data_IF_678233875801
#
_entry.id   IF_678233875801
#
_cell.length_a   1.000
_cell.length_b   1.000
_cell.length_c   1.000
_cell.angle_alpha   90.00
_cell.angle_beta   90.00
_cell.angle_gamma   90.00
#
_symmetry.space_group_name_H-M   'P 1'
#
loop_
_entity.id
_entity.type
_entity.pdbx_description
1 polymer ?
#
# COMPACT_ATOMS: atom_id res chain seq x y z
N UNK A 1 -3.95 -2.56 -21.66
CA UNK A 1 -2.99 -1.73 -22.15
C UNK A 1 -2.02 -1.34 -20.37
N UNK A 2 -0.84 -1.82 -20.25
CA UNK A 2 -0.17 -1.75 -19.24
C UNK A 2 0.68 -0.28 -19.14
N UNK A 3 -0.19 0.15 -18.14
CA UNK A 3 -0.06 1.88 -17.83
C UNK A 3 1.34 1.79 -17.57
N UNK A 4 2.50 2.63 -17.97
CA UNK A 4 3.61 2.14 -17.38
C UNK A 4 3.72 3.51 -16.39
N UNK A 5 4.30 3.27 -15.61
CA UNK A 5 4.57 4.18 -14.67
C UNK A 5 4.84 5.62 -15.11
N UNK A 6 3.55 6.45 -14.61
CA UNK A 6 3.23 7.89 -15.18
C UNK A 6 4.53 8.70 -13.98
N UNK A 7 5.24 8.97 -13.55
CA UNK A 7 5.72 9.81 -12.95
C UNK A 7 5.85 11.16 -12.96
N UNK A 8 5.86 11.99 -13.87
CA UNK A 8 5.11 12.99 -14.16
C UNK A 8 3.78 13.48 -13.78
N UNK A 9 3.01 12.52 -14.26
CA UNK A 9 1.25 12.51 -13.58
C UNK A 9 1.09 13.22 -12.15
N UNK A 10 1.79 11.91 -11.30
CA UNK A 10 1.82 11.34 -9.96
C UNK A 10 2.85 12.70 -9.63
N UNK A 11 3.81 13.13 -9.89
CA UNK A 11 4.19 14.45 -9.21
C UNK A 11 3.56 16.03 -9.79
N UNK A 12 2.48 15.74 -10.62
CA UNK A 12 1.50 16.73 -11.02
C UNK A 12 0.58 17.05 -10.09
N UNK A 13 0.08 15.76 -9.76
CA UNK A 13 -1.00 15.55 -8.44
C UNK A 13 -0.56 15.81 -7.28
N UNK A 14 0.97 15.75 -7.31
CA UNK A 14 1.14 16.15 -5.74
C UNK A 14 1.31 17.57 -5.89
N UNK A 15 1.85 18.14 -6.90
CA UNK A 15 1.89 19.98 -6.72
C UNK A 15 0.54 19.91 -6.77
N UNK A 16 -0.96 20.21 -7.64
CA UNK A 16 -1.68 20.34 -7.45
C UNK A 16 -2.87 19.98 -7.04
N UNK A 17 -3.37 18.60 -6.59
CA UNK A 17 -4.00 18.09 -5.71
C UNK A 17 -4.42 17.75 -4.12
N UNK A 18 -4.24 18.96 -3.90
CA UNK A 18 -4.43 19.23 -2.51
C UNK A 18 -5.58 18.66 -1.84
N UNK A 19 -6.40 18.95 -2.13
CA UNK A 19 -7.84 17.97 -2.07
C UNK A 19 -7.88 16.77 -2.04
N UNK A 20 -6.99 15.97 -3.14
CA UNK A 20 -7.22 14.74 -3.24
C UNK A 20 -7.43 13.87 -2.05
N UNK A 21 -8.46 12.92 -2.08
CA UNK A 21 -8.96 12.07 -1.02
C UNK A 21 -8.24 10.59 -1.32
N UNK A 22 -8.28 10.25 -3.14
CA UNK A 22 -8.26 8.69 -3.20
C UNK A 22 -7.24 8.71 -4.51
N UNK A 23 -6.23 7.93 -4.28
CA UNK A 23 -5.00 7.77 -5.53
C UNK A 23 -5.40 6.44 -5.55
N UNK A 24 -5.41 6.17 -7.11
CA UNK A 24 -5.23 5.07 -7.56
C UNK A 24 -3.75 4.94 -9.00
N UNK A 25 -3.23 4.79 -8.89
CA UNK A 25 -1.66 5.00 -9.20
C UNK A 25 -0.62 3.74 -9.14
N UNK A 26 0.28 3.91 -9.56
CA UNK A 26 1.75 2.99 -9.79
C UNK A 26 2.78 4.09 -9.62
N UNK A 27 4.25 3.46 -8.92
CA UNK A 27 5.04 4.24 -8.39
C UNK A 27 6.20 3.09 -8.79
N UNK A 28 6.91 4.07 -10.28
CA UNK A 28 7.99 3.63 -10.83
C UNK A 28 9.25 3.19 -9.47
N UNK A 29 10.38 2.26 -9.87
CA UNK A 29 11.16 1.85 -8.83
C UNK A 29 12.01 2.46 -8.23
N UNK A 30 12.13 4.15 -8.79
CA UNK A 30 12.82 5.18 -8.11
C UNK A 30 11.43 6.46 -7.78
N UNK A 31 10.67 5.73 -7.75
CA UNK A 31 8.85 6.35 -7.27
C UNK A 31 9.24 6.74 -5.96
N UNK A 32 9.97 6.82 -5.24
CA UNK A 32 10.27 7.34 -3.38
C UNK A 32 9.64 8.78 -3.03
N UNK A 33 10.33 9.34 -3.59
CA UNK A 33 10.62 10.82 -3.39
C UNK A 33 8.92 11.29 -3.91
N UNK A 34 8.64 10.99 -5.06
CA UNK A 34 7.25 11.18 -5.97
C UNK A 34 6.00 10.87 -4.87
N UNK A 35 5.96 9.53 -3.78
CA UNK A 35 5.22 9.07 -2.94
C UNK A 35 5.76 9.91 -2.17
N UNK A 36 6.41 10.50 -1.54
CA UNK A 36 6.33 11.44 -0.32
C UNK A 36 5.85 12.27 -0.34
N UNK A 37 6.16 12.96 -1.96
CA UNK A 37 5.73 14.34 -2.12
C UNK A 37 4.16 14.35 -2.60
N UNK A 38 3.50 13.18 -2.77
CA UNK A 38 2.09 12.86 -2.85
C UNK A 38 1.34 12.98 -1.36
N UNK A 39 2.28 12.37 -0.40
CA UNK A 39 1.49 12.44 1.27
C UNK A 39 1.77 13.66 1.47
N UNK A 40 3.25 14.50 1.70
CA UNK A 40 3.26 15.71 1.71
C UNK A 40 2.63 17.10 1.26
N UNK A 41 1.90 16.93 -0.07
CA UNK A 41 0.47 17.87 -0.28
C UNK A 41 -0.72 17.68 -0.73
N UNK A 42 -0.83 16.15 -0.34
CA UNK A 42 -2.70 15.66 -0.71
C UNK A 42 -2.64 15.54 1.18
N UNK A 43 -2.98 16.51 1.48
CA UNK A 43 -2.77 16.27 3.21
C UNK A 43 -4.49 15.48 3.57
N UNK A 44 -5.57 15.57 2.72
CA UNK A 44 -6.44 15.39 2.25
C UNK A 44 -6.77 13.55 2.48
N UNK A 45 -5.61 13.41 1.65
CA UNK A 45 -5.44 11.59 1.28
C UNK A 45 -5.64 10.91 2.25
N UNK A 46 -7.25 10.13 1.81
CA UNK A 46 -7.51 8.57 2.94
C UNK A 46 -7.24 7.64 2.41
N UNK A 47 -7.10 7.80 1.20
CA UNK A 47 -6.37 5.96 0.64
C UNK A 47 -5.80 5.56 -0.34
N UNK A 48 -4.69 4.87 -0.79
CA UNK A 48 -4.05 4.79 -2.19
C UNK A 48 -4.62 3.32 -2.82
N UNK A 49 -4.57 3.15 -4.03
CA UNK A 49 -4.47 1.76 -4.24
C UNK A 49 -3.23 1.89 -5.75
N UNK A 50 -2.26 0.58 -5.61
CA UNK A 50 -0.89 0.74 -6.31
C UNK A 50 -0.71 -0.68 -6.31
N UNK A 51 0.28 -0.77 -7.89
CA UNK A 51 0.58 -2.23 -7.94
C UNK A 51 1.84 -2.53 -7.47
N UNK A 52 1.78 -3.99 -7.54
CA UNK A 52 3.57 -3.90 -6.77
C UNK A 52 3.68 -5.42 -8.08
N UNK A 53 5.31 -4.83 -8.42
CA UNK A 53 5.79 -6.10 -9.54
C UNK A 53 7.25 -5.95 -9.51
N UNK A 54 7.94 -7.11 -8.70
CA UNK A 54 9.48 -6.70 -8.37
C UNK A 54 10.12 -6.18 -9.78
N UNK A 55 11.01 -5.12 -9.48
CA UNK A 55 12.04 -4.72 -10.30
C UNK A 55 11.82 -3.65 -11.43
N UNK A 56 9.77 -3.78 -11.45
CA UNK A 56 9.48 -2.87 -12.10
C UNK A 56 9.17 -1.70 -11.16
N UNK A 57 7.88 -1.72 -10.36
CA UNK A 57 7.77 -0.95 -9.19
C UNK A 57 8.19 -0.48 -8.13
N UNK A 58 7.88 0.24 -7.13
CA UNK A 58 8.20 0.62 -5.84
C UNK A 58 8.14 -0.76 -4.98
N UNK A 59 9.56 -1.25 -4.51
CA UNK A 59 9.22 -2.28 -3.73
C UNK A 59 8.15 -2.31 -2.37
N UNK A 60 7.82 -3.53 -2.05
CA UNK A 60 6.60 -3.65 -1.00
C UNK A 60 7.41 -2.79 0.53
N UNK A 61 8.57 -3.02 0.52
CA UNK A 61 9.05 -2.87 1.80
C UNK A 61 9.42 -1.43 1.91
N UNK A 62 9.90 -0.28 2.06
CA UNK A 62 10.15 0.82 0.31
C UNK A 62 8.64 1.54 0.67
N UNK A 63 7.67 0.95 0.02
CA UNK A 63 6.00 1.31 -0.16
C UNK A 63 5.42 1.11 1.61
N UNK A 64 5.72 0.48 2.29
CA UNK A 64 5.22 0.27 3.64
C UNK A 64 6.12 1.39 4.10
N UNK A 65 7.14 1.20 4.58
CA UNK A 65 7.98 2.24 5.49
C UNK A 65 7.57 3.72 4.52
N UNK A 66 7.06 3.96 4.00
CA UNK A 66 6.95 5.56 3.06
C UNK A 66 5.60 5.82 3.65
N UNK A 67 4.81 4.76 4.15
CA UNK A 67 3.21 4.52 4.32
C UNK A 67 3.25 4.93 5.86
N UNK A 68 3.90 4.12 6.50
CA UNK A 68 3.85 4.27 7.81
C UNK A 68 4.97 5.84 8.51
N UNK A 69 5.34 6.41 7.31
CA UNK A 69 6.14 7.26 8.36
C UNK A 69 5.67 8.71 7.73
N UNK A 70 5.22 9.07 6.22
CA UNK A 70 4.88 9.72 5.25
C UNK A 70 3.10 10.08 4.96
N UNK A 71 2.43 9.41 5.54
CA UNK A 71 1.14 9.15 4.97
C UNK A 71 0.37 10.77 5.93
N UNK A 72 -0.35 11.16 5.19
CA UNK A 72 -0.76 12.08 6.06
C UNK A 72 -2.11 11.76 6.92
N UNK A 73 -2.39 12.55 7.91
CA UNK A 73 -2.91 12.16 9.32
C UNK A 73 -4.72 11.31 8.72
N UNK A 74 -5.33 11.81 7.91
CA UNK A 74 -6.48 10.78 7.45
C UNK A 74 -6.31 9.76 6.57
N UNK A 75 -5.11 9.72 6.31
CA UNK A 75 -4.57 8.34 5.25
C UNK A 75 -5.15 7.24 6.75
N UNK A 76 -5.70 6.13 5.95
CA UNK A 76 -6.27 5.39 6.62
C UNK A 76 -6.46 3.72 5.84
N UNK A 77 -6.32 4.10 4.71
CA UNK A 77 -6.33 2.55 3.65
C UNK A 77 -5.31 2.76 2.54
N UNK A 78 -4.45 1.26 2.93
CA UNK A 78 -3.95 1.15 1.43
C UNK A 78 -4.02 -0.61 0.91
N UNK A 79 -4.80 -0.58 -0.49
CA UNK A 79 -4.57 -1.04 -1.83
C UNK A 79 -3.61 -1.85 -2.92
N UNK A 80 -2.86 -2.95 -2.28
CA UNK A 80 -1.82 -3.46 -2.96
C UNK A 80 -2.43 -4.87 -4.20
N UNK A 81 -2.52 -4.54 -5.20
CA UNK A 81 -2.25 -5.54 -6.21
C UNK A 81 -1.30 -6.50 -6.77
N UNK A 82 -0.74 -7.41 -6.11
CA UNK A 82 0.34 -7.48 -6.24
C UNK A 82 0.70 -8.61 -7.66
N UNK A 83 1.28 -8.59 -8.43
CA UNK A 83 2.16 -9.51 -9.28
C UNK A 83 2.22 -10.88 -9.19
N UNK A 84 2.67 -12.05 -9.46
CA UNK A 84 2.94 -13.24 -9.23
C UNK A 84 4.25 -13.45 -8.36
N UNK A 85 5.27 -12.44 -9.02
CA UNK A 85 6.76 -12.46 -8.13
C UNK A 85 6.74 -11.74 -6.72
N UNK A 86 6.03 -10.87 -6.17
CA UNK A 86 5.84 -10.17 -5.06
C UNK A 86 6.15 -10.99 -4.25
N UNK A 87 7.08 -10.94 -3.23
CA UNK A 87 7.66 -11.78 -2.09
C UNK A 87 6.69 -10.98 -0.79
N UNK A 88 5.80 -10.34 -0.47
CA UNK A 88 5.47 -10.08 0.78
C UNK A 88 5.29 -10.90 1.80
N UNK A 89 5.71 -10.75 3.35
CA UNK A 89 5.73 -11.84 4.09
C UNK A 89 5.81 -11.12 5.72
N UNK A 90 5.65 -11.72 6.42
CA UNK A 90 5.20 -11.39 7.71
C UNK A 90 6.31 -10.16 8.38
N UNK A 91 7.86 -10.65 7.81
CA UNK A 91 9.35 -9.71 8.17
C UNK A 91 8.60 -8.11 7.20
N UNK A 92 7.64 -7.96 6.28
CA UNK A 92 7.96 -6.81 5.58
C UNK A 92 6.40 -5.91 6.64
N UNK A 93 5.49 -7.07 7.06
CA UNK A 93 4.47 -6.19 7.78
C UNK A 93 4.64 -5.98 9.37
N UNK A 94 5.56 -6.62 9.97
CA UNK A 94 6.13 -6.64 11.50
C UNK A 94 6.31 -5.03 11.68
N UNK A 95 7.44 -5.00 10.80
CA UNK A 95 7.78 -3.37 11.42
C UNK A 95 6.92 -2.19 10.77
N UNK A 96 6.39 -2.16 10.06
CA UNK A 96 5.05 -1.60 9.23
C UNK A 96 3.75 -1.17 10.12
N UNK A 97 3.54 -2.49 10.82
CA UNK A 97 2.41 -2.88 11.96
C UNK A 97 2.89 -1.64 13.26
N UNK A 98 3.97 -1.55 13.58
CA UNK A 98 4.47 -1.23 14.91
C UNK A 98 4.95 0.02 14.42
N UNK A 99 5.59 0.56 13.09
CA UNK A 99 5.24 2.24 12.77
C UNK A 99 3.83 2.52 12.80
N UNK A 100 2.95 1.57 12.57
CA UNK A 100 1.43 2.71 12.09
C UNK A 100 1.10 2.53 13.47
N UNK A 101 1.26 1.69 14.43
CA UNK A 101 0.74 1.62 15.56
C UNK A 101 1.48 3.01 16.45
N UNK A 102 2.42 3.91 15.77
CA UNK A 102 3.09 4.68 16.69
C UNK A 102 2.84 6.04 15.79
N UNK A 103 1.87 5.92 15.54
CA UNK A 103 1.58 7.38 14.20
C UNK A 103 0.55 7.58 15.43
N UNK A 104 0.73 9.43 15.36
CA UNK A 104 -0.08 10.36 15.82
C UNK A 104 -1.71 9.97 15.90
N UNK A 105 -1.98 9.96 14.27
CA UNK A 105 -3.20 9.42 13.50
C UNK A 105 -3.48 8.19 14.26
N UNK A 106 -4.41 7.70 15.04
CA UNK A 106 -4.92 6.89 15.41
C UNK A 106 -6.22 6.09 14.75
N UNK A 107 -6.27 6.25 13.73
CA UNK A 107 -7.31 5.51 12.61
C UNK A 107 -6.43 4.29 12.36
N UNK A 108 -7.60 3.60 12.95
CA UNK A 108 -7.11 1.56 12.21
C UNK A 108 -6.83 1.93 10.76
N UNK A 109 -6.38 0.78 10.68
CA UNK A 109 -5.90 0.73 9.40
C UNK A 109 -6.79 -0.43 8.22
N UNK A 110 -6.68 -0.16 7.38
CA UNK A 110 -7.75 -0.84 6.17
C UNK A 110 -6.29 -1.32 5.41
N UNK A 111 -5.78 -2.89 5.05
CA UNK A 111 -5.35 -3.31 4.63
C UNK A 111 -5.96 -4.53 3.29
N UNK A 112 -5.80 -4.09 2.09
CA UNK A 112 -6.09 -5.25 1.21
C UNK A 112 -5.14 -5.45 0.46
N UNK A 113 -5.13 -6.66 0.78
CA UNK A 113 -4.15 -7.06 -0.69
C UNK A 113 -4.65 -8.06 -1.81
N UNK A 114 -4.58 -7.60 -2.90
CA UNK A 114 -4.78 -8.59 -4.26
C UNK A 114 -3.30 -9.46 -4.78
N UNK A 115 -3.89 -10.10 -4.25
CA UNK A 115 -2.43 -11.59 -4.34
C UNK A 115 -3.03 -12.94 -4.28
N UNK A 116 -2.40 -13.69 -4.92
CA UNK A 116 -2.54 -15.30 -5.01
C UNK A 116 -2.18 -15.86 -3.71
N UNK A 117 -3.25 -17.19 -3.33
CA UNK A 117 -3.65 -17.58 -1.97
C UNK A 117 -2.35 -17.86 -1.44
N UNK A 118 -1.22 -17.95 -1.99
CA UNK A 118 -0.09 -18.53 -1.03
C UNK A 118 0.18 -17.38 0.17
N UNK A 119 -0.34 -16.12 0.11
CA UNK A 119 0.32 -15.28 1.46
C UNK A 119 -0.69 -15.79 2.69
N UNK A 120 -2.08 -16.03 2.19
CA UNK A 120 -2.39 -16.23 3.62
C UNK A 120 -2.35 -17.47 3.96
N UNK A 121 -1.94 -18.36 3.52
CA UNK A 121 -1.71 -20.04 3.75
C UNK A 121 -0.51 -19.87 4.88
N UNK A 122 0.41 -18.73 4.69
CA UNK A 122 1.17 -18.31 5.87
C UNK A 122 1.11 -18.76 7.29
N UNK A 123 1.09 -19.41 8.15
CA UNK A 123 0.54 -19.58 9.76
C UNK A 123 1.42 -17.88 10.56
N UNK A 124 2.43 -18.00 9.89
CA UNK A 124 3.39 -16.76 10.83
C UNK A 124 2.39 -15.51 10.17
N UNK A 125 1.75 -15.14 9.26
CA UNK A 125 1.44 -13.94 8.59
C UNK A 125 0.41 -14.15 9.25
N UNK A 126 -0.23 -15.08 9.33
CA UNK A 126 -2.01 -14.98 10.07
C UNK A 126 -1.55 -14.71 11.47
N UNK A 127 -1.14 -15.25 12.00
CA UNK A 127 -0.90 -15.16 13.49
C UNK A 127 -0.63 -13.52 13.52
N UNK A 128 0.00 -12.69 13.13
CA UNK A 128 0.72 -11.34 13.35
C UNK A 128 -0.85 -10.87 12.58
N UNK A 129 -1.57 -10.56 11.63
CA UNK A 129 -2.87 -9.92 11.44
C UNK A 129 -3.69 -9.90 12.00
N UNK A 130 -3.91 -11.34 13.18
CA UNK A 130 -4.80 -11.68 14.15
C UNK A 130 -3.99 -10.71 15.77
N UNK A 131 -3.13 -10.57 16.41
CA UNK A 131 -2.54 -9.88 16.87
C UNK A 131 -2.41 -8.86 16.57
N UNK A 132 -2.56 -7.76 15.75
CA UNK A 132 -2.57 -6.45 15.26
C UNK A 132 -3.76 -6.22 15.33
N UNK A 133 -4.63 -6.73 14.74
CA UNK A 133 -6.18 -6.62 14.97
C UNK A 133 -6.69 -6.55 16.44
N UNK A 134 -6.39 -7.29 17.35
CA UNK A 134 -6.83 -7.56 18.91
C UNK A 134 -5.97 -6.49 19.35
N UNK A 135 -4.93 -5.65 18.76
CA UNK A 135 -4.45 -4.46 19.13
C UNK A 135 -5.08 -3.23 18.61
N UNK A 136 -5.93 -2.99 17.52
CA UNK A 136 -7.04 -2.17 17.15
C UNK A 136 -5.88 -1.26 16.25
N UNK A 137 -4.82 -2.22 16.16
CA UNK A 137 -3.92 -1.53 14.87
C UNK A 137 -4.54 -1.41 13.52
N UNK A 138 -5.22 -3.13 13.63
CA UNK A 138 -5.80 -2.95 11.49
C UNK A 138 -7.61 -3.28 12.22
N UNK A 139 -8.26 -2.22 11.51
CA UNK A 139 -9.27 -2.16 11.10
C UNK A 139 -9.71 -3.77 10.74
N UNK A 140 -9.66 -3.86 9.01
CA UNK A 140 -9.57 -4.59 7.96
C UNK A 140 -8.38 -5.06 7.70
N UNK A 141 -8.45 -6.18 7.20
CA UNK A 141 -7.36 -7.12 6.19
C UNK A 141 -8.35 -7.76 5.48
N UNK A 142 -8.40 -7.34 4.45
CA UNK A 142 -8.59 -8.56 3.16
C UNK A 142 -7.43 -9.22 2.39
N UNK A 143 -7.96 -10.27 1.76
CA UNK A 143 -7.19 -11.20 0.59
C UNK A 143 -8.10 -11.26 -0.57
N UNK A 144 -7.35 -10.52 -1.30
CA UNK A 144 -8.51 -10.48 -2.80
C UNK A 144 -7.83 -11.29 -4.01
N UNK A 145 -8.47 -12.37 -4.15
CA UNK A 145 -7.65 -13.54 -4.87
C UNK A 145 -7.94 -12.77 -6.57
N UNK A 146 -6.60 -12.49 -7.18
CA UNK A 146 -6.61 -12.31 -8.47
C UNK A 146 -6.68 -13.40 -9.24
N UNK A 147 -7.70 -14.02 -9.75
CA UNK A 147 -8.06 -15.00 -10.70
C UNK A 147 -9.18 -14.61 -11.95
N UNK A 148 -9.52 -13.28 -11.91
CA UNK A 148 -10.11 -12.81 -13.19
C UNK A 148 -9.68 -11.64 -13.97
N UNK A 149 -8.48 -11.31 -14.56
CA UNK A 149 -8.06 -10.85 -15.37
C UNK A 149 -7.40 -11.09 -16.46
N UNK A 150 -7.34 -12.64 -16.19
CA UNK A 150 -6.92 -13.52 -17.40
C UNK A 150 -7.87 -13.92 -18.85
N UNK A 151 -8.89 -13.70 -19.04
CA UNK A 151 -9.78 -13.81 -20.01
C UNK A 151 -10.25 -12.63 -20.11
N UNK A 152 -9.97 -12.42 -22.02
CA UNK A 152 -10.19 -11.16 -22.53
C UNK A 152 -9.15 -10.65 -22.55
N UNK A 153 -8.17 -10.86 -22.90
CA UNK A 153 -7.03 -9.97 -24.09
C UNK A 153 -6.99 -11.12 -25.43
#
# INVERSE_FOLDING_TARGET
MLNICNDSLNLTIAKYCSNLKSLYTQFSNHGIEILKMVFINCQRLEFIITHLCEGTYLGVKDLLEIVANYSPKDFHKLELHCHWDVKLGSKDLEPFFIGWKDRISQKPFSFIINSDKNFVNNNKNRKLIRKYKNLGVIEKFEIINCHFYEIYL
#
